data_IF_444701511683
#
_entry.id   IF_444701511683
#
_cell.length_a   1.000
_cell.length_b   1.000
_cell.length_c   1.000
_cell.angle_alpha   90.00
_cell.angle_beta   90.00
_cell.angle_gamma   90.00
#
_symmetry.space_group_name_H-M   'P 1'
#
loop_
_entity.id
_entity.type
_entity.pdbx_description
1 polymer ?
#
# COMPACT_ATOMS: atom_id res chain seq x y z
N UNK A 1 -6.84 13.42 -82.23
CA UNK A 1 -6.03 12.33 -81.98
C UNK A 1 -5.76 12.79 -80.64
N UNK A 2 -6.76 11.79 -79.48
CA UNK A 2 -6.86 12.09 -77.71
C UNK A 2 -6.48 10.90 -77.37
N UNK A 3 -4.98 11.81 -76.73
CA UNK A 3 -4.36 10.94 -75.90
C UNK A 3 -4.49 9.57 -74.55
N UNK A 4 -4.20 8.57 -74.62
CA UNK A 4 -4.80 7.97 -73.68
C UNK A 4 -4.88 8.57 -72.04
N UNK A 5 -5.99 8.51 -71.22
CA UNK A 5 -5.86 8.97 -70.14
C UNK A 5 -5.40 7.41 -69.25
N UNK A 6 -4.64 8.25 -68.21
CA UNK A 6 -3.87 6.97 -67.47
C UNK A 6 -4.51 7.06 -66.05
N UNK A 7 -5.70 5.94 -65.83
CA UNK A 7 -6.34 5.95 -64.12
C UNK A 7 -5.14 5.23 -63.79
N UNK A 8 -4.60 5.94 -62.54
CA UNK A 8 -4.06 5.50 -61.39
C UNK A 8 -4.64 4.87 -60.76
N UNK A 9 -3.94 3.50 -60.07
CA UNK A 9 -5.20 2.82 -59.11
C UNK A 9 -4.70 3.15 -57.92
N UNK A 10 -5.98 3.52 -57.56
CA UNK A 10 -6.70 3.81 -56.13
C UNK A 10 -5.84 3.22 -55.21
N UNK A 11 -5.02 3.88 -54.51
CA UNK A 11 -4.44 2.67 -53.24
C UNK A 11 -5.59 2.52 -52.22
N UNK A 12 -5.96 1.68 -52.06
CA UNK A 12 -6.99 0.64 -51.20
C UNK A 12 -6.87 0.57 -50.20
N UNK A 13 -6.92 2.01 -49.09
CA UNK A 13 -6.29 1.93 -47.62
C UNK A 13 -6.32 1.12 -46.95
N UNK A 14 -5.32 0.04 -46.37
CA UNK A 14 -4.78 -0.47 -45.89
C UNK A 14 -5.86 -0.10 -44.19
N UNK A 15 -7.55 -0.87 -44.04
CA UNK A 15 -7.57 -0.78 -42.87
C UNK A 15 -6.62 -0.77 -41.79
N UNK A 16 -6.58 -0.25 -40.61
CA UNK A 16 -6.03 -0.79 -39.65
C UNK A 16 -6.39 -1.64 -38.92
N UNK A 17 -5.38 -2.58 -38.54
CA UNK A 17 -5.77 -3.99 -37.77
C UNK A 17 -6.52 -3.35 -36.38
N UNK A 18 -7.65 -3.84 -35.90
CA UNK A 18 -8.45 -3.90 -34.83
C UNK A 18 -7.13 -3.76 -33.87
N UNK A 19 -7.69 -3.02 -32.74
CA UNK A 19 -6.61 -2.21 -31.44
C UNK A 19 -6.77 -3.69 -30.72
N UNK A 20 -6.42 -4.09 -30.13
CA UNK A 20 -6.58 -5.47 -29.01
C UNK A 20 -6.93 -5.13 -27.72
N UNK A 21 -8.05 -4.63 -27.14
CA UNK A 21 -8.25 -4.19 -26.08
C UNK A 21 -7.89 -4.51 -25.06
N UNK A 22 -7.42 -3.48 -23.85
CA UNK A 22 -6.43 -3.50 -23.12
C UNK A 22 -7.46 -4.35 -22.00
N UNK A 23 -6.77 -5.23 -21.05
CA UNK A 23 -7.67 -5.82 -19.99
C UNK A 23 -7.78 -5.22 -18.93
N UNK A 24 -9.03 -5.36 -18.58
CA UNK A 24 -9.48 -4.53 -16.90
C UNK A 24 -8.62 -4.89 -16.00
N UNK A 25 -8.98 -4.23 -14.89
CA UNK A 25 -8.38 -4.69 -13.87
C UNK A 25 -8.48 -5.91 -13.13
N UNK A 26 -9.94 -6.48 -13.16
CA UNK A 26 -10.21 -7.62 -12.92
C UNK A 26 -9.06 -8.82 -13.84
N UNK A 27 -9.46 -8.79 -15.33
CA UNK A 27 -8.98 -9.06 -16.12
C UNK A 27 -6.80 -9.62 -15.51
N UNK A 28 -6.37 -8.84 -15.23
CA UNK A 28 -5.01 -8.72 -14.75
C UNK A 28 -4.96 -9.50 -13.75
N UNK A 29 -5.90 -8.94 -12.74
CA UNK A 29 -5.86 -9.78 -11.21
C UNK A 29 -6.00 -10.72 -11.41
N UNK A 30 -6.80 -11.80 -12.07
CA UNK A 30 -7.13 -13.10 -12.45
C UNK A 30 -6.06 -13.75 -13.08
N UNK A 31 -5.34 -12.82 -13.99
CA UNK A 31 -4.23 -13.47 -15.49
C UNK A 31 -3.14 -13.54 -14.23
N UNK A 32 -2.47 -12.51 -12.97
CA UNK A 32 -1.43 -12.96 -12.29
C UNK A 32 -1.97 -13.48 -11.48
N UNK A 33 -2.87 -14.05 -11.11
CA UNK A 33 -3.22 -15.54 -10.08
C UNK A 33 -2.75 -16.51 -10.50
N UNK A 34 -2.67 -16.75 -12.06
CA UNK A 34 -2.98 -18.08 -12.85
C UNK A 34 -1.58 -18.17 -12.86
N UNK A 35 -0.19 -16.85 -13.11
CA UNK A 35 0.88 -17.06 -13.11
C UNK A 35 1.88 -17.17 -11.99
N UNK A 36 1.45 -16.91 -10.54
CA UNK A 36 1.20 -17.27 -9.30
C UNK A 36 1.38 -18.60 -9.04
N UNK A 37 0.44 -19.14 -9.00
CA UNK A 37 -0.43 -20.55 -9.42
C UNK A 37 0.77 -21.88 -9.78
N UNK A 38 0.89 -21.29 -10.86
CA UNK A 38 1.95 -22.22 -12.00
C UNK A 38 3.34 -21.80 -11.37
N UNK A 39 3.75 -21.22 -11.02
CA UNK A 39 5.09 -20.78 -10.22
C UNK A 39 5.67 -20.98 -8.96
N UNK A 40 4.55 -21.39 -7.78
CA UNK A 40 4.39 -21.67 -6.48
C UNK A 40 5.15 -22.71 -5.93
N UNK A 41 5.14 -24.18 -7.31
CA UNK A 41 5.24 -25.30 -6.86
C UNK A 41 6.34 -25.65 -8.55
N UNK A 42 7.10 -24.96 -8.71
CA UNK A 42 8.30 -25.02 -9.82
C UNK A 42 9.39 -25.28 -9.03
N UNK A 43 10.35 -26.09 -10.27
CA UNK A 43 11.49 -26.60 -9.09
C UNK A 43 12.73 -25.69 -9.17
N UNK A 44 12.17 -24.56 -10.25
CA UNK A 44 13.51 -23.47 -9.95
C UNK A 44 13.16 -22.57 -8.89
N UNK A 45 14.27 -22.22 -8.09
CA UNK A 45 13.85 -21.42 -7.47
C UNK A 45 14.06 -19.97 -7.17
N UNK A 46 14.22 -19.48 -8.53
CA UNK A 46 14.13 -18.11 -9.20
C UNK A 46 12.49 -18.01 -9.40
N UNK A 47 12.26 -19.20 -10.02
CA UNK A 47 10.51 -18.87 -10.57
C UNK A 47 9.71 -18.91 -9.39
N UNK A 48 9.97 -19.69 -8.34
CA UNK A 48 9.42 -19.96 -6.69
C UNK A 48 9.30 -18.72 -6.77
N UNK A 49 10.36 -17.99 -6.05
CA UNK A 49 10.58 -16.60 -5.74
C UNK A 49 10.03 -15.40 -6.09
N UNK A 50 10.18 -15.70 -7.55
CA UNK A 50 9.17 -14.67 -8.41
C UNK A 50 7.84 -14.68 -8.09
N UNK A 51 7.73 -15.64 -7.97
CA UNK A 51 6.09 -15.81 -7.45
C UNK A 51 5.43 -15.82 -6.06
N UNK A 52 6.32 -15.93 -5.46
CA UNK A 52 5.90 -15.47 -4.13
C UNK A 52 5.85 -14.03 -4.10
N UNK A 53 7.05 -13.13 -4.33
CA UNK A 53 6.94 -11.58 -4.72
C UNK A 53 6.03 -11.56 -5.35
N UNK A 54 5.61 -11.64 -6.14
CA UNK A 54 4.49 -11.01 -6.92
C UNK A 54 3.46 -10.98 -6.31
N UNK A 55 3.04 -12.41 -5.86
CA UNK A 55 1.71 -12.39 -4.89
C UNK A 55 1.71 -11.48 -3.73
N UNK A 56 3.26 -11.37 -2.87
CA UNK A 56 2.76 -10.10 -2.02
C UNK A 56 2.79 -8.86 -2.64
N UNK A 57 3.62 -8.21 -3.59
CA UNK A 57 3.67 -7.29 -4.30
C UNK A 57 2.22 -6.71 -5.38
N UNK A 58 1.41 -7.40 -5.54
CA UNK A 58 0.05 -7.40 -5.86
C UNK A 58 -0.84 -6.48 -4.96
N UNK A 59 -1.05 -7.50 -3.66
CA UNK A 59 -1.34 -6.84 -2.32
C UNK A 59 -1.09 -5.86 -2.18
N UNK A 60 0.66 -5.77 -1.53
CA UNK A 60 1.22 -4.27 -1.07
C UNK A 60 0.98 -2.74 -2.06
N UNK A 61 0.96 -3.43 -3.47
CA UNK A 61 0.91 -2.20 -4.05
C UNK A 61 -0.77 -1.48 -4.16
N UNK A 62 -1.66 -2.34 -3.76
CA UNK A 62 -3.15 -1.87 -3.57
C UNK A 62 -2.98 -0.74 -2.24
N UNK A 63 -2.62 -1.44 -1.30
CA UNK A 63 -2.43 -1.14 0.46
C UNK A 63 -1.82 0.54 0.19
N UNK A 64 -0.81 0.06 -0.89
CA UNK A 64 0.36 1.97 -0.85
C UNK A 64 -0.56 2.56 -1.55
N UNK A 65 -1.61 2.56 -2.57
CA UNK A 65 -2.40 3.49 -3.58
C UNK A 65 -3.39 3.95 -2.36
N UNK A 66 -4.26 3.00 -1.12
CA UNK A 66 -4.52 3.21 -0.31
C UNK A 66 -4.51 4.47 0.92
N UNK A 67 -2.50 4.27 1.09
CA UNK A 67 -2.28 5.28 1.80
C UNK A 67 -1.66 6.33 1.28
N UNK A 68 -1.74 6.71 -0.13
CA UNK A 68 -1.55 7.54 -0.85
C UNK A 68 -3.09 8.89 -0.82
N UNK A 69 -4.10 7.81 -1.26
CA UNK A 69 -6.01 8.47 -1.13
C UNK A 69 -5.60 8.90 -0.06
N UNK A 70 -5.09 8.36 1.44
CA UNK A 70 -5.77 9.17 2.66
C UNK A 70 -5.18 10.27 2.97
N UNK A 71 -4.46 10.86 2.15
CA UNK A 71 -3.91 12.06 2.21
C UNK A 71 -4.58 13.32 1.79
N UNK A 72 -5.67 13.18 0.90
CA UNK A 72 -6.50 13.86 0.26
C UNK A 72 -7.48 12.46 -0.15
N UNK A 73 -8.92 12.60 0.52
CA UNK A 73 -9.74 11.47 0.48
C UNK A 73 -10.53 12.29 -0.53
N UNK A 74 -10.41 13.59 -0.67
CA UNK A 74 -11.81 14.20 -1.91
C UNK A 74 -11.11 13.82 -3.41
N UNK A 75 -9.51 13.06 -3.62
CA UNK A 75 -9.39 12.38 -4.68
C UNK A 75 -10.20 11.65 -5.16
N UNK A 76 -10.23 10.89 -6.56
CA UNK A 76 -10.81 9.66 -6.86
C UNK A 76 -10.07 8.81 -5.97
N UNK A 77 -11.38 7.68 -5.79
CA UNK A 77 -10.72 6.31 -4.85
C UNK A 77 -9.65 5.03 -6.15
N UNK A 78 -8.98 5.05 -5.18
CA UNK A 78 -8.39 3.63 -6.47
C UNK A 78 -9.17 2.91 -7.11
N UNK A 79 -8.79 3.03 -7.99
CA UNK A 79 -9.80 1.50 -8.85
C UNK A 79 -9.78 0.07 -8.48
N UNK A 80 -10.61 -0.43 -7.76
CA UNK A 80 -11.26 -1.62 -7.31
C UNK A 80 -11.65 -1.46 -5.82
N UNK A 81 -11.43 -0.30 -5.53
CA UNK A 81 -12.56 0.19 -4.21
C UNK A 81 -12.96 1.12 -3.87
N UNK A 82 -13.91 1.31 -2.85
CA UNK A 82 -14.69 2.49 -2.22
C UNK A 82 -14.28 2.55 -0.78
N UNK A 83 -14.31 3.67 -0.42
CA UNK A 83 -14.23 4.67 0.60
C UNK A 83 -15.56 4.26 1.45
N UNK A 84 -15.70 3.90 2.31
CA UNK A 84 -16.67 3.26 2.76
C UNK A 84 -16.50 3.92 4.48
N UNK A 85 -15.56 5.04 4.54
CA UNK A 85 -15.75 6.19 5.87
C UNK A 85 -16.62 6.51 6.59
N UNK A 86 -18.01 6.80 5.44
CA UNK A 86 -19.18 7.28 5.81
C UNK A 86 -20.32 6.38 5.89
N UNK A 87 -19.80 5.29 5.62
CA UNK A 87 -21.38 4.27 5.89
C UNK A 87 -21.23 3.42 7.38
N UNK A 88 -21.86 3.67 8.26
CA UNK A 88 -22.44 3.78 9.08
C UNK A 88 -22.35 2.06 9.25
N UNK A 89 -23.21 1.41 8.66
CA UNK A 89 -23.37 0.27 8.80
C UNK A 89 -22.03 -0.99 8.75
N UNK A 90 -21.37 -0.35 7.91
CA UNK A 90 -20.02 -0.72 7.63
C UNK A 90 -19.27 -0.64 8.92
N UNK A 91 -19.19 0.46 9.39
CA UNK A 91 -18.12 1.09 10.24
C UNK A 91 -18.81 0.04 12.01
N UNK A 92 -20.32 0.19 12.06
CA UNK A 92 -20.78 -0.40 12.76
C UNK A 92 -20.34 -2.40 13.10
N UNK A 93 -19.62 -2.75 11.98
CA UNK A 93 -19.68 -4.24 11.80
C UNK A 93 -18.76 -4.41 12.67
N UNK A 94 -17.39 -3.13 12.31
CA UNK A 94 -16.26 -3.49 12.99
C UNK A 94 -16.11 -2.63 14.68
N UNK A 95 -17.16 -2.11 15.11
CA UNK A 95 -17.13 -1.78 16.12
C UNK A 95 -16.49 0.21 16.23
N UNK A 96 -16.54 0.16 14.90
CA UNK A 96 -16.00 1.72 14.82
C UNK A 96 -17.08 2.69 14.41
N UNK A 97 -16.72 3.71 14.60
CA UNK A 97 -17.65 5.60 14.32
C UNK A 97 -16.52 6.19 13.84
N UNK A 98 -17.66 6.91 12.69
CA UNK A 98 -16.73 8.45 12.14
C UNK A 98 -15.59 9.02 12.72
N UNK A 99 -15.94 9.53 14.82
CA UNK A 99 -15.61 9.72 15.43
C UNK A 99 -13.97 9.24 15.95
N UNK A 100 -13.96 8.17 15.31
CA UNK A 100 -12.37 7.31 15.13
C UNK A 100 -11.46 7.64 14.54
N UNK A 101 -12.16 8.60 12.76
CA UNK A 101 -10.83 8.42 12.13
C UNK A 101 -10.52 9.53 11.83
N UNK A 102 -10.50 10.98 13.07
CA UNK A 102 -10.19 11.77 13.13
C UNK A 102 -10.03 12.58 14.10
N UNK A 103 -9.22 13.59 14.53
CA UNK A 103 -9.06 13.80 16.08
C UNK A 103 -8.91 15.57 15.83
N UNK A 104 -10.05 16.24 16.61
CA UNK A 104 -10.27 17.70 16.52
C UNK A 104 -9.51 18.65 16.15
N UNK A 105 -8.80 19.23 15.88
CA UNK A 105 -8.11 20.64 15.76
C UNK A 105 -6.49 19.46 15.22
N UNK A 106 -6.56 18.55 14.69
CA UNK A 106 -5.33 18.07 14.75
C UNK A 106 -5.35 18.12 12.85
N UNK A 107 -4.15 16.93 12.19
CA UNK A 107 -4.03 16.20 10.78
C UNK A 107 -4.48 15.07 10.77
N UNK A 108 -4.35 14.28 12.19
CA UNK A 108 -5.09 13.18 12.10
C UNK A 108 -6.11 12.63 11.40
N UNK A 109 -6.14 11.72 10.67
CA UNK A 109 -7.04 10.82 9.46
C UNK A 109 -6.66 9.62 9.56
N UNK A 110 -8.41 8.50 9.68
CA UNK A 110 -8.18 7.06 9.25
C UNK A 110 -9.65 7.40 7.99
N UNK A 111 -8.81 6.49 7.13
CA UNK A 111 -10.11 6.40 6.14
C UNK A 111 -10.22 4.52 6.41
N UNK A 112 -11.67 3.44 5.96
CA UNK A 112 -11.70 2.98 5.64
C UNK A 112 -12.19 2.92 4.03
N UNK A 113 -11.88 1.48 3.73
CA UNK A 113 -11.61 1.22 2.50
C UNK A 113 -11.79 -0.16 1.99
N UNK A 114 -13.35 -0.40 1.29
CA UNK A 114 -13.24 -1.86 1.30
C UNK A 114 -13.19 -2.07 -0.44
N UNK A 115 -12.99 -3.26 -0.87
CA UNK A 115 -12.64 -3.80 -1.76
C UNK A 115 -13.91 -4.05 -2.46
N UNK A 116 -13.42 -3.87 -4.50
CA UNK A 116 -14.86 -4.45 -5.37
C UNK A 116 -14.21 -6.11 -5.47
N UNK A 117 -15.24 -7.02 -5.04
CA UNK A 117 -15.16 -8.69 -5.04
C UNK A 117 -15.07 -8.82 -6.59
N UNK A 118 -15.56 -7.87 -7.57
CA UNK A 118 -15.79 -8.11 -8.72
C UNK A 118 -14.08 -7.92 -9.75
N UNK A 119 -13.38 -7.12 -8.80
CA UNK A 119 -11.77 -6.73 -9.23
C UNK A 119 -11.42 -7.92 -8.91
N UNK A 120 -11.38 -8.15 -7.26
CA UNK A 120 -10.40 -9.09 -6.41
C UNK A 120 -10.81 -10.12 -6.08
N UNK A 121 -12.26 -10.62 -6.57
CA UNK A 121 -12.37 -11.94 -5.46
C UNK A 121 -12.60 -11.79 -4.29
N UNK A 122 -12.39 -12.86 -3.84
CA UNK A 122 -12.22 -12.98 -2.18
C UNK A 122 -10.66 -12.74 -1.79
N UNK A 123 -9.67 -12.05 -2.67
CA UNK A 123 -8.30 -12.39 -2.43
C UNK A 123 -7.90 -10.75 -1.57
N UNK A 124 -8.46 -10.23 -1.25
CA UNK A 124 -8.33 -8.60 -0.88
C UNK A 124 -9.13 -8.62 0.61
N UNK A 125 -8.83 -7.95 1.68
CA UNK A 125 -9.66 -8.07 2.73
C UNK A 125 -9.74 -5.85 2.34
N UNK A 126 -11.22 -5.62 3.73
CA UNK A 126 -11.05 -4.45 3.80
C UNK A 126 -9.79 -4.09 4.55
N UNK A 127 -9.78 -2.03 4.40
CA UNK A 127 -8.04 -2.10 5.17
C UNK A 127 -8.45 -0.67 5.50
N UNK A 128 -8.35 -0.60 6.77
CA UNK A 128 -7.94 1.10 7.67
C UNK A 128 -6.86 1.76 7.14
N UNK A 129 -6.45 2.70 6.72
CA UNK A 129 -5.67 3.18 6.17
C UNK A 129 -5.26 4.41 7.61
N UNK A 130 -3.93 4.95 7.54
CA UNK A 130 -3.73 5.59 8.22
C UNK A 130 -2.72 6.83 7.92
N UNK A 131 -3.35 8.47 7.98
CA UNK A 131 -2.49 9.15 7.21
C UNK A 131 -1.06 9.40 8.00
N UNK A 132 -0.29 9.75 7.43
CA UNK A 132 0.96 10.20 7.55
C UNK A 132 1.14 11.65 7.91
N UNK A 133 2.54 11.73 8.13
CA UNK A 133 2.69 13.41 8.09
C UNK A 133 3.18 13.90 6.42
N UNK A 134 2.43 15.26 6.45
CA UNK A 134 2.96 15.91 5.63
C UNK A 134 4.30 16.88 5.50
N UNK A 135 5.66 16.14 4.95
CA UNK A 135 6.86 16.99 5.50
C UNK A 135 7.14 17.55 3.66
N UNK A 136 7.66 18.62 3.87
CA UNK A 136 8.82 19.17 2.47
C UNK A 136 9.91 19.18 2.66
N UNK A 137 10.39 19.41 3.76
CA UNK A 137 12.15 19.68 3.83
C UNK A 137 12.95 19.22 4.84
N UNK A 138 13.93 18.81 4.83
CA UNK A 138 14.83 17.86 5.54
C UNK A 138 14.84 18.42 7.29
N UNK A 139 14.54 19.88 7.45
CA UNK A 139 14.37 20.60 8.61
C UNK A 139 13.26 20.49 9.62
N UNK A 140 11.69 20.31 8.50
CA UNK A 140 10.48 19.70 9.00
C UNK A 140 10.80 18.18 9.84
N UNK A 141 11.81 17.44 8.77
CA UNK A 141 12.29 15.78 9.11
C UNK A 141 13.00 16.10 10.57
N UNK A 142 13.89 16.93 10.95
CA UNK A 142 14.97 16.43 11.69
C UNK A 142 14.09 17.00 13.36
N UNK A 143 13.16 18.32 13.17
CA UNK A 143 12.44 19.39 14.07
C UNK A 143 11.20 17.76 14.47
N UNK A 144 10.58 17.45 13.65
CA UNK A 144 9.71 16.43 13.83
C UNK A 144 10.16 15.10 14.45
N UNK A 145 11.22 14.38 13.97
CA UNK A 145 12.59 13.14 14.47
C UNK A 145 12.34 13.29 16.11
N UNK A 146 12.94 15.19 16.72
CA UNK A 146 13.64 14.87 17.42
C UNK A 146 12.05 14.92 18.87
N UNK A 147 11.08 15.74 18.05
CA UNK A 147 9.66 15.27 18.83
C UNK A 147 9.28 13.88 19.32
N UNK A 148 9.36 13.17 18.00
CA UNK A 148 8.69 11.67 17.94
C UNK A 148 9.09 11.05 18.63
N UNK A 149 10.51 11.77 19.48
CA UNK A 149 11.59 10.41 20.64
C UNK A 149 11.03 10.42 21.99
N UNK A 150 9.81 12.04 21.95
CA UNK A 150 9.23 12.05 23.94
C UNK A 150 7.68 12.19 23.76
N UNK A 151 7.05 12.13 21.99
CA UNK A 151 5.44 12.18 21.90
C UNK A 151 4.68 11.12 22.96
N UNK A 152 4.03 11.42 23.94
CA UNK A 152 2.39 11.15 23.76
C UNK A 152 1.69 11.44 23.03
N UNK A 153 1.76 10.95 21.70
CA UNK A 153 0.52 11.24 20.87
C UNK A 153 -0.71 10.77 21.13
N UNK A 154 -1.59 11.43 21.12
CA UNK A 154 -2.79 11.49 20.70
C UNK A 154 -3.06 10.29 19.31
N UNK A 155 -2.27 10.64 19.04
CA UNK A 155 -2.46 9.84 17.18
C UNK A 155 -2.53 8.52 17.42
N UNK A 156 -1.33 8.00 18.40
CA UNK A 156 -0.97 6.39 18.94
C UNK A 156 -1.97 6.12 19.52
N UNK A 157 -2.66 6.67 20.51
CA UNK A 157 -3.22 6.39 21.78
C UNK A 157 -5.08 6.49 20.78
N UNK A 158 -5.35 7.06 20.16
CA UNK A 158 -6.48 6.92 18.64
C UNK A 158 -5.98 5.10 18.34
N UNK A 159 -4.80 5.01 17.56
CA UNK A 159 -4.51 4.04 16.85
C UNK A 159 -4.55 2.44 17.80
N UNK A 160 -4.37 2.92 18.79
CA UNK A 160 -4.27 1.79 19.91
C UNK A 160 -6.06 1.23 20.23
N UNK A 161 -6.41 2.49 20.49
CA UNK A 161 -8.23 1.94 20.73
C UNK A 161 -8.75 1.62 19.25
N UNK A 162 -8.32 2.11 18.20
CA UNK A 162 -8.86 1.10 16.53
C UNK A 162 -8.63 0.23 16.99
N UNK A 163 -7.19 -0.42 17.00
CA UNK A 163 -6.47 -1.88 17.29
C UNK A 163 -7.58 -2.80 17.84
N UNK A 164 -7.86 -2.07 19.58
CA UNK A 164 -8.52 -2.66 20.01
C UNK A 164 -10.33 -3.60 19.58
N UNK A 165 -11.23 -2.23 18.89
CA UNK A 165 -12.26 -2.13 18.13
C UNK A 165 -11.94 -3.56 17.30
N UNK A 166 -11.08 -3.56 16.55
CA UNK A 166 -10.69 -3.95 15.18
C UNK A 166 -10.71 -5.70 15.71
N UNK A 167 -9.59 -5.61 17.24
CA UNK A 167 -9.78 -6.86 17.94
C UNK A 167 -10.87 -7.54 18.39
N UNK A 168 -11.65 -6.72 19.10
CA UNK A 168 -13.08 -7.10 19.84
C UNK A 168 -14.23 -7.80 18.18
N UNK A 169 -14.01 -7.43 17.22
CA UNK A 169 -15.51 -7.37 16.06
C UNK A 169 -14.42 -8.62 15.18
N UNK A 170 -13.64 -8.99 15.29
CA UNK A 170 -12.34 -10.12 15.17
C UNK A 170 -12.99 -10.44 13.13
N UNK A 171 -13.18 -9.41 12.29
CA UNK A 171 -13.63 -9.36 11.06
C UNK A 171 -12.54 -9.60 10.25
N UNK A 172 -11.96 -9.83 9.29
CA UNK A 172 -11.44 -9.89 8.20
C UNK A 172 -10.57 -8.15 7.54
N UNK A 173 -9.62 -7.69 8.14
CA UNK A 173 -9.22 -6.64 7.64
C UNK A 173 -7.95 -6.33 7.83
N UNK A 174 -7.06 -5.76 6.65
CA UNK A 174 -5.86 -5.01 6.92
C UNK A 174 -6.00 -3.93 7.22
N UNK A 175 -4.39 -3.29 7.74
CA UNK A 175 -4.40 -2.18 7.98
C UNK A 175 -2.92 -1.54 7.29
N UNK A 176 -2.88 -0.18 6.92
CA UNK A 176 -1.68 0.42 5.68
C UNK A 176 -1.22 1.63 6.46
N UNK A 177 -0.51 2.04 6.47
CA UNK A 177 0.01 3.39 6.87
C UNK A 177 1.75 3.52 6.06
N UNK A 178 1.50 4.50 5.27
CA UNK A 178 2.84 5.53 5.06
C UNK A 178 3.43 6.83 5.69
N UNK A 179 4.73 6.47 6.56
CA UNK A 179 5.69 7.45 7.30
C UNK A 179 5.46 7.26 8.56
N UNK A 180 5.03 8.39 9.08
CA UNK A 180 3.93 8.20 10.47
C UNK A 180 2.71 7.29 10.69
N UNK A 181 2.11 7.51 9.51
CA UNK A 181 0.99 6.33 9.44
C UNK A 181 1.09 5.10 9.54
N UNK A 182 2.56 4.69 9.06
CA UNK A 182 2.94 3.57 9.59
C UNK A 182 3.27 2.57 10.42
N UNK A 183 4.06 3.85 11.31
CA UNK A 183 4.13 3.65 12.90
C UNK A 183 2.61 3.18 13.70
N UNK A 184 1.28 4.13 13.30
CA UNK A 184 0.16 3.94 13.42
C UNK A 184 -0.20 2.72 13.29
N UNK A 185 -0.20 2.35 12.11
CA UNK A 185 -0.19 1.01 11.45
C UNK A 185 0.35 -0.03 12.28
N UNK A 186 1.40 0.13 12.48
CA UNK A 186 1.76 -1.40 13.81
C UNK A 186 1.72 -1.27 14.47
N UNK A 187 0.96 -0.13 15.68
CA UNK A 187 0.67 0.01 16.48
C UNK A 187 -0.91 -0.57 16.44
N UNK A 188 -1.79 -0.23 15.73
CA UNK A 188 -3.08 -1.12 15.40
C UNK A 188 -3.04 -2.57 15.60
N UNK A 189 -1.87 -2.89 14.41
CA UNK A 189 -1.71 -4.23 14.04
C UNK A 189 -1.69 -5.25 15.67
N UNK A 190 -0.12 -4.82 16.11
CA UNK A 190 0.47 -5.07 17.09
C UNK A 190 -1.10 -5.45 18.23
N UNK A 191 -1.87 -4.37 18.12
CA UNK A 191 -3.25 -4.55 19.58
C UNK A 191 -4.29 -5.52 18.97
N UNK A 192 -4.29 -5.37 17.45
CA UNK A 192 -4.98 -5.86 17.27
C UNK A 192 -5.24 -7.79 16.19
N UNK A 193 -3.69 -7.60 16.29
CA UNK A 193 -3.25 -9.34 15.50
C UNK A 193 -3.65 -9.16 13.78
N UNK A 194 -4.24 -7.68 13.28
CA UNK A 194 -4.34 -7.57 11.94
C UNK A 194 -3.23 -7.67 11.31
N UNK A 195 -2.91 -7.76 9.98
CA UNK A 195 -1.83 -7.76 9.34
C UNK A 195 -1.83 -6.33 9.01
N UNK A 196 -0.65 -5.73 8.96
CA UNK A 196 0.15 -4.59 8.46
C UNK A 196 0.67 -3.84 7.37
N UNK A 197 0.47 -3.55 6.58
CA UNK A 197 1.38 -2.91 5.14
C UNK A 197 1.88 -1.96 5.54
N UNK A 198 3.04 -1.53 5.66
CA UNK A 198 3.57 -0.19 6.47
C UNK A 198 4.40 0.31 4.78
N UNK A 199 4.74 1.05 4.63
CA UNK A 199 5.71 1.96 3.58
C UNK A 199 6.07 3.48 4.12
N UNK A 200 7.74 2.91 4.08
CA UNK A 200 8.57 4.12 4.78
C UNK A 200 8.53 4.60 6.03
N UNK A 201 7.76 3.72 6.79
CA UNK A 201 7.21 3.88 8.29
C UNK A 201 8.01 4.77 9.63
N UNK A 202 7.59 5.03 10.12
CA UNK A 202 8.32 5.50 11.91
C UNK A 202 8.61 4.45 12.08
N UNK A 203 9.12 4.36 12.79
CA UNK A 203 9.69 3.07 13.79
C UNK A 203 8.39 3.33 15.07
N UNK A 204 8.16 2.34 16.04
CA UNK A 204 7.54 1.93 17.07
C UNK A 204 7.91 2.00 18.33
N UNK A 205 7.30 2.77 19.44
CA UNK A 205 8.53 2.78 20.59
C UNK A 205 7.85 1.23 21.12
N UNK A 206 8.42 -0.22 21.78
CA UNK A 206 8.17 -1.01 22.17
C UNK A 206 7.01 -1.14 22.91
N UNK A 207 6.90 0.16 24.24
CA UNK A 207 6.18 0.24 25.18
C UNK A 207 4.82 1.08 24.59
N UNK A 208 4.70 1.39 23.74
CA UNK A 208 3.72 1.96 22.88
C UNK A 208 1.87 1.79 22.85
N UNK A 209 1.86 0.11 22.97
CA UNK A 209 1.17 -0.28 23.16
C UNK A 209 0.12 -0.06 24.65
N UNK A 210 1.11 -0.94 25.44
CA UNK A 210 1.20 -1.39 26.83
C UNK A 210 0.68 0.61 27.51
N UNK A 211 1.15 1.38 27.10
CA UNK A 211 1.29 2.97 27.78
C UNK A 211 -0.30 3.43 27.45
N UNK A 212 -0.61 2.96 26.18
CA UNK A 212 -2.39 3.41 26.09
C UNK A 212 -3.05 2.22 26.33
N UNK A 213 -2.71 1.00 27.25
CA UNK A 213 -3.37 0.05 27.69
C UNK A 213 -4.08 -1.14 26.69
N UNK A 214 -3.08 -1.20 25.68
CA UNK A 214 -3.11 -2.48 24.62
C UNK A 214 -2.48 -3.39 25.34
N UNK A 215 -2.55 -4.65 24.78
CA UNK A 215 -1.85 -5.95 24.42
C UNK A 215 -1.08 -6.08 23.03
N UNK A 216 -0.03 -6.08 23.10
CA UNK A 216 0.68 -6.69 22.37
C UNK A 216 0.12 -8.19 21.78
N UNK A 217 -0.58 -8.06 20.48
CA UNK A 217 -0.89 -9.43 19.82
C UNK A 217 0.77 -10.28 18.90
N UNK A 218 0.30 -11.13 18.76
CA UNK A 218 1.39 -11.79 17.46
C UNK A 218 0.60 -11.33 15.79
N UNK A 219 1.53 -10.56 15.19
CA UNK A 219 0.70 -10.24 13.94
C UNK A 219 1.49 -9.70 12.74
N UNK A 220 1.17 -9.95 11.90
CA UNK A 220 2.15 -9.58 10.53
C UNK A 220 2.26 -8.29 10.01
N UNK A 221 3.42 -7.90 10.00
CA UNK A 221 3.97 -6.42 9.81
C UNK A 221 4.84 -6.48 8.34
N UNK A 222 4.74 -6.41 7.28
CA UNK A 222 5.10 -6.32 6.24
C UNK A 222 5.84 -4.76 5.78
N UNK A 223 6.78 -4.53 6.06
CA UNK A 223 7.51 -3.22 6.10
C UNK A 223 8.21 -2.91 4.78
N UNK A 224 7.72 -2.43 3.73
CA UNK A 224 8.14 -1.89 2.76
C UNK A 224 9.24 -0.56 2.93
N UNK A 225 10.14 -0.44 2.25
CA UNK A 225 11.12 1.15 2.27
C UNK A 225 11.70 0.82 0.95
N UNK A 226 11.90 2.02 1.02
CA UNK A 226 12.58 2.69 -0.62
C UNK A 226 14.35 3.20 -0.01
N UNK A 227 14.92 1.96 -0.65
CA UNK A 227 17.01 2.34 -0.20
C UNK A 227 17.36 3.54 0.06
N UNK A 228 17.77 3.73 1.40
CA UNK A 228 18.17 5.38 1.03
C UNK A 228 17.75 6.70 1.42
N UNK A 229 16.04 6.07 1.76
CA UNK A 229 14.98 7.23 1.88
C UNK A 229 15.58 8.08 3.43
N UNK A 230 14.87 9.13 3.49
CA UNK A 230 15.31 10.03 4.76
C UNK A 230 15.21 9.45 6.07
N UNK A 231 14.04 8.98 6.03
CA UNK A 231 13.32 8.18 7.70
C UNK A 231 14.63 7.18 8.00
N UNK A 232 14.51 5.78 7.32
CA UNK A 232 15.75 5.53 7.32
C UNK A 232 17.24 5.94 7.73
N UNK A 233 17.90 6.84 6.77
CA UNK A 233 18.68 7.58 7.07
C UNK A 233 19.00 7.91 8.34
N UNK A 234 17.85 8.54 8.87
CA UNK A 234 17.67 9.15 10.34
C UNK A 234 17.89 8.68 11.10
N UNK A 235 16.70 7.07 11.34
CA UNK A 235 16.93 6.25 12.47
C UNK A 235 18.44 5.73 12.48
N UNK A 236 19.27 5.71 11.71
CA UNK A 236 20.70 5.46 11.79
C UNK A 236 21.58 6.08 11.76
N UNK A 237 21.09 7.16 12.34
CA UNK A 237 21.89 8.40 13.17
C UNK A 237 21.52 9.12 14.24
N UNK A 238 20.78 8.67 14.49
CA UNK A 238 19.77 8.95 15.00
C UNK A 238 19.18 7.88 16.39
N UNK A 239 18.91 8.32 17.72
CA UNK A 239 18.22 7.22 18.73
C UNK A 239 17.00 7.00 18.30
N UNK A 240 16.27 6.89 17.44
CA UNK A 240 15.15 6.74 16.89
C UNK A 240 14.51 5.14 17.20
N UNK A 241 13.43 5.29 17.05
CA UNK A 241 12.86 3.62 16.96
C UNK A 241 12.83 3.13 15.53
N UNK A 242 13.66 1.88 14.90
CA UNK A 242 12.73 1.61 13.89
C UNK A 242 12.24 0.99 13.32
N UNK A 243 11.48 1.34 12.15
CA UNK A 243 10.25 0.38 11.50
C UNK A 243 10.10 -0.62 12.01
N UNK A 244 9.01 -1.37 12.73
CA UNK A 244 8.75 -2.58 13.08
C UNK A 244 8.18 -3.59 11.69
N UNK A 245 8.22 -5.19 11.97
CA UNK A 245 8.35 -5.67 11.01
C UNK A 245 8.90 -6.65 10.17
N UNK A 246 8.41 -7.57 8.79
CA UNK A 246 9.38 -7.84 8.10
C UNK A 246 9.68 -7.21 7.28
N UNK A 247 11.36 -6.96 6.97
CA UNK A 247 11.71 -5.52 5.95
C UNK A 247 11.70 -6.29 4.54
N UNK A 248 11.08 -5.25 3.48
CA UNK A 248 11.09 -4.89 2.08
C UNK A 248 11.69 -3.73 1.54
N UNK A 249 13.06 -4.65 0.65
CA UNK A 249 13.60 -3.07 -0.20
C UNK A 249 13.43 -2.61 -1.29
N UNK A 250 12.61 -1.68 -1.70
CA UNK A 250 11.97 -1.11 -3.00
C UNK A 250 13.90 -0.13 -3.64
N UNK A 251 13.69 -0.18 -4.85
CA UNK A 251 14.95 0.43 -5.50
C UNK A 251 14.12 1.82 -5.80
N UNK A 252 14.71 3.50 -5.64
CA UNK A 252 14.24 4.40 -5.89
C UNK A 252 14.92 5.34 -6.11
N UNK A 253 14.60 6.66 -7.04
CA UNK A 253 15.37 7.35 -7.34
C UNK A 253 15.71 9.14 -6.95
N UNK A 254 16.14 9.78 -6.79
CA UNK A 254 16.44 10.75 -6.43
C UNK A 254 17.07 11.05 -4.61
N UNK A 255 16.90 12.11 -4.49
CA UNK A 255 17.17 12.40 -2.89
C UNK A 255 16.26 11.37 -2.29
N UNK A 256 17.28 11.46 -0.62
CA UNK A 256 16.82 10.86 0.60
C UNK A 256 15.38 11.31 0.54
N UNK A 257 14.97 12.73 0.55
CA UNK A 257 13.95 13.09 1.12
C UNK A 257 12.58 12.56 0.09
N UNK A 258 12.79 12.73 -1.54
CA UNK A 258 12.17 11.83 -2.99
C UNK A 258 11.71 11.11 -2.55
N UNK A 259 12.91 9.78 -2.06
CA UNK A 259 13.06 8.45 -1.70
C UNK A 259 12.01 8.13 -0.64
N UNK A 260 11.18 9.09 -0.10
CA UNK A 260 10.46 8.72 1.22
C UNK A 260 8.89 8.79 0.79
N UNK A 261 8.97 9.61 -0.42
CA UNK A 261 7.21 9.70 -0.85
C UNK A 261 6.27 7.81 -1.75
N UNK A 262 5.79 8.40 -1.44
CA UNK A 262 4.52 7.24 -1.78
C UNK A 262 4.45 6.77 -3.19
N UNK A 263 4.68 7.17 -3.86
CA UNK A 263 4.86 7.22 -5.31
C UNK A 263 6.13 6.49 -6.13
N UNK A 264 7.34 6.79 -5.18
CA UNK A 264 8.58 5.77 -4.60
C UNK A 264 7.90 4.63 -4.74
N UNK A 265 7.51 3.98 -3.48
CA UNK A 265 6.93 3.19 -2.90
C UNK A 265 6.49 2.05 -3.89
N UNK A 266 5.14 2.58 -4.46
CA UNK A 266 4.37 2.16 -5.56
C UNK A 266 5.23 2.22 -6.81
N UNK A 267 5.80 2.90 -7.31
CA UNK A 267 7.10 3.22 -8.12
C UNK A 267 8.03 1.61 -8.53
N UNK A 268 8.41 1.86 -7.11
CA UNK A 268 9.55 0.10 -6.49
C UNK A 268 8.99 -1.07 -6.74
N UNK A 269 7.73 -0.37 -6.58
CA UNK A 269 6.59 -1.88 -6.29
C UNK A 269 6.18 -2.76 -7.62
N UNK A 270 5.98 -1.93 -8.25
CA UNK A 270 5.37 -1.98 -9.71
C UNK A 270 6.80 -2.36 -10.67
N UNK A 271 7.68 -1.87 -10.44
CA UNK A 271 8.91 -2.34 -11.00
C UNK A 271 9.37 -3.97 -11.03
N UNK A 272 9.02 -4.26 -9.69
CA UNK A 272 9.38 -5.83 -9.14
C UNK A 272 8.45 -6.39 -9.73
N UNK A 273 6.66 -6.07 -9.56
CA UNK A 273 5.88 -6.94 -10.42
C UNK A 273 6.05 -7.15 -11.94
N UNK A 274 6.90 -6.14 -12.39
CA UNK A 274 6.86 -6.50 -14.09
C UNK A 274 7.89 -7.50 -14.34
N UNK A 275 9.13 -7.49 -13.35
CA UNK A 275 10.45 -8.38 -13.52
C UNK A 275 9.77 -9.93 -12.67
N UNK A 276 9.11 -9.88 -12.25
CA UNK A 276 8.01 -11.32 -11.43
C UNK A 276 7.54 -11.71 -12.41
N UNK A 277 5.99 -10.85 -13.51
CA UNK A 277 5.73 -11.12 -14.42
C UNK A 277 6.92 -11.98 -15.72
N UNK A 278 7.24 -11.15 -15.55
CA UNK A 278 8.20 -11.76 -17.57
C UNK A 278 8.71 -12.81 -16.61
N UNK A 279 9.84 -13.13 -15.72
CA UNK A 279 9.82 -14.51 -15.08
C UNK A 279 9.14 -15.14 -15.42
N UNK A 280 7.79 -15.21 -15.00
CA UNK A 280 6.69 -15.95 -14.76
C UNK A 280 6.09 -16.77 -16.20
N UNK A 281 6.00 -15.89 -16.88
CA UNK A 281 5.38 -15.86 -18.48
C UNK A 281 6.36 -16.46 -19.65
N UNK A 282 7.57 -16.15 -18.94
CA UNK A 282 8.45 -17.40 -19.73
C UNK A 282 8.69 -18.71 -19.35
N UNK A 283 8.10 -19.13 -18.42
CA UNK A 283 7.62 -20.40 -17.87
C UNK A 283 6.43 -21.40 -18.22
N UNK A 284 5.73 -20.30 -18.14
CA UNK A 284 4.25 -20.93 -18.26
C UNK A 284 3.91 -21.45 -19.72
N UNK A 285 3.08 -21.95 -19.61
CA UNK A 285 3.23 -23.00 -21.10
C UNK A 285 2.24 -22.29 -22.16
#
# INVERSE_FOLDING_TARGET
LRGPVSVEPEQAGRAAAPKVAALTKAQRWKERKTLIAAGRDHPSAKVNAAAQRLARNNVAVEKARLTDHVYDPARPVPEGWRNASGDADVLKRYGLKEEDFEIKGTNFRTQLYKPDASVFGNDMNPTVAFKGTEMSSLADWRNNAAQGLNMESPYYERAVNVGKKLKQNDLPIDIAGHSQGGGLCAAASKVSGKTCWSFNAAGLHPKTVERYGGTSQPSEIYAYHVKGEILTTLQSWLPLPEAVGAPYALDGKGSSISKHFISQIIDGIDKQKQEDISILQGVSP
#
